data_IF_002362680852
#
_entry.id   IF_002362680852
#
_cell.length_a   1.000
_cell.length_b   1.000
_cell.length_c   1.000
_cell.angle_alpha   90.00
_cell.angle_beta   90.00
_cell.angle_gamma   90.00
#
_symmetry.space_group_name_H-M   'P 1'
#
loop_
_entity.id
_entity.type
_entity.pdbx_description
1 polymer ?
#
# COMPACT_ATOMS: atom_id res chain seq x y z
N UNK A 1 2.61 -36.05 -48.44
CA UNK A 1 1.11 -36.67 -47.25
C UNK A 1 1.43 -36.18 -45.87
N UNK A 2 0.63 -34.47 -46.06
CA UNK A 2 0.32 -34.31 -44.47
C UNK A 2 -0.63 -34.88 -43.72
N UNK A 3 -0.41 -35.29 -42.73
CA UNK A 3 -1.77 -35.14 -41.61
C UNK A 3 -1.12 -34.62 -40.04
N UNK A 4 -2.38 -33.49 -40.82
CA UNK A 4 -2.27 -32.30 -39.56
C UNK A 4 -3.10 -33.17 -38.84
N UNK A 5 -3.01 -33.22 -37.42
CA UNK A 5 -4.04 -33.23 -36.05
C UNK A 5 -4.15 -32.55 -35.40
N UNK A 6 -5.40 -31.83 -35.86
CA UNK A 6 -6.08 -30.90 -35.10
C UNK A 6 -6.63 -31.24 -33.76
N UNK A 7 -5.89 -31.52 -32.62
CA UNK A 7 -6.31 -31.85 -31.29
C UNK A 7 -6.51 -30.16 -30.37
N UNK A 8 -8.00 -30.03 -30.56
CA UNK A 8 -8.95 -29.07 -29.87
C UNK A 8 -9.32 -29.57 -28.70
N UNK A 9 -8.74 -29.17 -27.89
CA UNK A 9 -9.08 -29.90 -26.65
C UNK A 9 -9.91 -28.59 -25.89
N UNK A 10 -11.30 -29.02 -25.69
CA UNK A 10 -12.23 -28.15 -25.49
C UNK A 10 -12.27 -28.60 -23.74
N UNK A 11 -12.35 -27.50 -22.29
CA UNK A 11 -12.81 -27.83 -21.57
C UNK A 11 -14.37 -27.06 -21.51
N UNK A 12 -15.23 -27.64 -21.59
CA UNK A 12 -16.29 -27.12 -20.86
C UNK A 12 -17.24 -25.96 -21.99
N UNK A 13 -17.16 -26.55 -23.07
CA UNK A 13 -17.79 -25.52 -24.31
C UNK A 13 -16.91 -24.42 -24.51
N UNK A 14 -16.13 -23.89 -23.84
CA UNK A 14 -15.37 -22.31 -24.21
C UNK A 14 -14.41 -22.58 -25.13
N UNK A 15 -14.06 -21.60 -26.09
CA UNK A 15 -13.47 -21.68 -27.30
C UNK A 15 -11.81 -21.00 -26.46
N UNK A 16 -10.89 -22.12 -25.90
CA UNK A 16 -9.31 -21.62 -25.78
C UNK A 16 -9.23 -19.98 -26.17
N UNK A 17 -9.39 -19.62 -27.27
CA UNK A 17 -9.41 -18.29 -27.95
C UNK A 17 -10.44 -17.56 -27.25
N UNK A 18 -11.88 -17.76 -26.47
CA UNK A 18 -12.64 -17.05 -25.32
C UNK A 18 -11.83 -16.69 -24.40
N UNK A 19 -11.00 -17.98 -23.75
CA UNK A 19 -10.88 -17.53 -22.70
C UNK A 19 -9.34 -16.61 -22.51
N UNK A 20 -8.91 -16.53 -23.60
CA UNK A 20 -7.55 -15.42 -23.55
C UNK A 20 -8.14 -14.12 -24.12
N UNK A 21 -9.90 -13.65 -23.66
CA UNK A 21 -10.63 -13.09 -23.98
C UNK A 21 -10.91 -12.43 -22.53
N UNK A 22 -10.51 -13.01 -21.36
CA UNK A 22 -10.59 -12.93 -19.99
C UNK A 22 -9.82 -11.67 -19.45
N UNK A 23 -10.15 -10.22 -19.56
CA UNK A 23 -9.88 -9.07 -18.84
C UNK A 23 -8.39 -9.19 -19.11
N UNK A 24 -8.30 -8.07 -19.67
CA UNK A 24 -7.05 -7.54 -19.94
C UNK A 24 -7.09 -6.68 -18.88
N UNK A 25 -6.41 -6.77 -17.34
CA UNK A 25 -6.85 -6.09 -15.91
C UNK A 25 -6.31 -4.59 -16.82
N UNK A 26 -7.01 -3.39 -16.39
CA UNK A 26 -6.91 -2.32 -16.95
C UNK A 26 -5.74 -1.29 -15.56
N UNK A 27 -4.64 -1.55 -16.36
CA UNK A 27 -3.47 -0.77 -15.36
C UNK A 27 -3.31 0.40 -15.93
N UNK A 28 -3.44 1.26 -14.99
CA UNK A 28 -3.03 2.99 -15.00
C UNK A 28 -2.12 2.96 -14.58
N UNK A 29 -0.63 3.36 -14.83
CA UNK A 29 0.74 3.91 -13.93
C UNK A 29 0.93 5.67 -13.84
N UNK A 30 1.25 6.13 -12.89
CA UNK A 30 1.98 7.77 -13.09
C UNK A 30 2.89 7.21 -11.77
N UNK A 31 3.73 8.02 -12.61
CA UNK A 31 5.32 8.60 -12.68
C UNK A 31 5.56 9.70 -12.08
N UNK A 32 6.48 9.73 -11.13
CA UNK A 32 6.70 11.12 -10.72
C UNK A 32 8.01 11.02 -10.03
N UNK A 33 9.53 11.81 -9.52
CA UNK A 33 10.58 11.95 -9.07
C UNK A 33 10.35 12.73 -7.47
N UNK A 34 10.77 11.94 -6.62
CA UNK A 34 10.79 12.36 -5.29
C UNK A 34 12.16 12.60 -4.73
N UNK A 35 13.25 13.63 -4.20
CA UNK A 35 14.30 13.04 -4.02
C UNK A 35 15.02 12.79 -4.43
N UNK A 36 14.86 12.46 -5.68
CA UNK A 36 15.93 11.79 -6.16
C UNK A 36 15.83 10.32 -7.09
N UNK A 37 14.40 10.00 -6.28
CA UNK A 37 14.20 8.80 -6.98
C UNK A 37 12.60 8.27 -7.34
N UNK A 38 12.26 7.07 -8.15
CA UNK A 38 11.38 7.19 -8.98
C UNK A 38 9.97 6.84 -7.86
N UNK A 39 9.14 7.72 -7.73
CA UNK A 39 7.85 6.94 -7.01
C UNK A 39 6.83 6.77 -8.32
N UNK A 40 6.52 5.11 -8.26
CA UNK A 40 5.36 5.05 -9.29
C UNK A 40 3.99 4.54 -8.38
N UNK A 41 2.46 4.95 -9.15
CA UNK A 41 1.79 4.75 -8.44
C UNK A 41 0.65 3.93 -9.56
N UNK A 42 0.27 2.96 -8.99
CA UNK A 42 -0.25 1.61 -10.01
C UNK A 42 -1.27 1.64 -9.78
N UNK A 43 -2.39 1.91 -10.28
CA UNK A 43 -4.06 1.99 -10.25
C UNK A 43 -4.15 0.67 -11.15
N UNK A 44 -5.29 -0.77 -10.63
CA UNK A 44 -5.60 -1.89 -11.35
C UNK A 44 -7.05 -2.06 -10.68
N UNK A 45 -8.08 -3.22 -11.15
CA UNK A 45 -8.57 -3.89 -10.75
C UNK A 45 -8.20 -4.91 -10.24
N UNK A 46 -7.28 -5.38 -9.33
CA UNK A 46 -6.96 -6.19 -8.45
C UNK A 46 -7.61 -6.62 -7.67
N UNK A 47 -8.12 -5.27 -6.67
CA UNK A 47 -8.78 -5.46 -5.84
C UNK A 47 -10.32 -4.89 -5.74
N UNK A 48 -11.19 -5.68 -6.68
CA UNK A 48 -12.46 -5.78 -7.11
C UNK A 48 -13.03 -5.47 -6.13
N UNK A 49 -13.45 -6.00 -4.75
CA UNK A 49 -14.53 -5.79 -3.96
C UNK A 49 -13.72 -4.25 -2.63
N UNK A 50 -12.44 -3.34 -3.29
CA UNK A 50 -12.17 -2.57 -2.73
C UNK A 50 -12.87 -0.88 -3.12
N UNK A 51 -13.25 0.09 -2.68
CA UNK A 51 -13.84 1.36 -3.15
C UNK A 51 -12.53 1.67 -3.95
N UNK A 52 -11.82 1.83 -3.29
CA UNK A 52 -10.09 2.30 -3.71
C UNK A 52 -9.21 1.28 -3.31
N UNK A 53 -8.39 1.35 -4.40
CA UNK A 53 -6.98 0.72 -4.68
C UNK A 53 -5.44 0.99 -4.93
N UNK A 54 -4.14 1.17 -4.44
CA UNK A 54 -3.31 1.60 -5.27
C UNK A 54 -2.17 1.10 -4.42
N UNK A 55 -1.54 0.37 -5.64
CA UNK A 55 0.36 -0.10 -5.01
C UNK A 55 1.12 0.97 -5.57
N UNK A 56 1.65 1.44 -4.04
CA UNK A 56 2.77 2.19 -4.50
C UNK A 56 4.42 1.79 -4.46
N UNK A 57 5.47 2.71 -5.30
CA UNK A 57 6.45 2.09 -5.00
C UNK A 57 7.55 2.83 -5.09
N UNK A 58 8.36 2.89 -4.40
CA UNK A 58 9.73 4.08 -4.31
C UNK A 58 10.66 3.04 -4.15
N UNK A 59 11.67 2.76 -4.99
CA UNK A 59 12.74 2.17 -5.13
C UNK A 59 11.93 0.96 -5.16
N UNK A 60 12.69 0.00 -4.63
CA UNK A 60 12.40 -1.85 -4.29
C UNK A 60 10.56 -1.23 -3.87
N UNK A 61 11.21 -0.78 -2.54
CA UNK A 61 9.98 -0.61 -1.56
C UNK A 61 8.16 -0.31 -1.96
N UNK A 62 7.47 -1.29 -1.64
CA UNK A 62 6.39 -1.66 -2.50
C UNK A 62 5.41 -1.51 -1.84
N UNK A 63 4.05 -0.73 -1.06
CA UNK A 63 2.88 -1.03 -0.40
C UNK A 63 1.69 -0.96 -1.33
N UNK A 64 0.58 -2.02 -0.76
CA UNK A 64 -0.75 -1.88 -1.29
C UNK A 64 -1.83 -0.69 -0.20
N UNK A 65 -2.49 -0.10 -0.69
CA UNK A 65 -3.25 0.53 0.13
C UNK A 65 -4.56 -0.02 -0.29
N UNK A 66 -5.71 0.13 0.28
CA UNK A 66 -6.85 -0.25 0.03
C UNK A 66 -8.07 0.58 0.84
N UNK A 67 -9.26 0.66 0.50
CA UNK A 67 -10.14 1.70 1.27
C UNK A 67 -11.45 1.17 0.93
N UNK A 68 -12.14 0.34 1.92
CA UNK A 68 -13.48 -0.06 1.90
C UNK A 68 -14.58 0.89 3.02
N UNK A 69 -15.76 1.27 2.33
CA UNK A 69 -16.84 1.99 2.86
C UNK A 69 -18.39 1.27 3.08
N UNK A 70 -18.43 0.76 4.44
CA UNK A 70 -20.30 0.00 4.85
C UNK A 70 -20.94 0.62 4.29
N UNK A 71 -22.07 0.15 3.44
CA UNK A 71 -23.57 0.15 2.66
C UNK A 71 -24.17 0.69 4.17
N UNK A 72 -24.46 0.42 5.17
CA UNK A 72 -25.09 0.92 6.24
C UNK A 72 -24.39 1.22 7.32
N UNK A 73 -24.81 3.07 8.11
CA UNK A 73 -24.60 3.34 8.87
C UNK A 73 -24.58 2.23 10.24
N UNK A 74 -23.80 3.19 10.88
CA UNK A 74 -23.64 2.13 12.53
C UNK A 74 -23.74 3.18 13.71
N UNK A 75 -24.90 2.66 14.59
CA UNK A 75 -25.59 3.69 15.71
C UNK A 75 -24.34 3.51 16.65
N UNK A 76 -23.82 4.45 16.29
CA UNK A 76 -22.26 4.72 17.36
C UNK A 76 -22.31 6.22 17.64
N UNK A 77 -21.92 7.37 18.56
CA UNK A 77 -21.51 7.87 18.81
C UNK A 77 -20.09 8.99 17.94
N UNK A 78 -19.54 8.00 17.65
CA UNK A 78 -17.95 8.40 16.89
C UNK A 78 -18.26 7.91 15.56
N UNK A 79 -17.15 8.58 14.87
CA UNK A 79 -16.89 8.31 13.80
C UNK A 79 -15.56 6.79 13.47
N UNK A 80 -16.71 5.69 12.80
CA UNK A 80 -16.12 5.06 12.61
C UNK A 80 -14.85 4.56 11.82
N UNK A 81 -14.03 5.33 11.84
CA UNK A 81 -12.68 4.53 11.29
C UNK A 81 -11.54 3.75 11.98
N UNK A 82 -11.45 2.89 10.74
CA UNK A 82 -10.55 1.70 11.10
C UNK A 82 -8.67 1.68 10.38
N UNK A 83 -7.62 1.46 10.62
CA UNK A 83 -6.78 1.61 9.33
C UNK A 83 -5.53 0.63 10.23
N UNK A 84 -5.90 -0.28 9.60
CA UNK A 84 -4.67 -1.29 9.50
C UNK A 84 -3.19 -1.20 8.64
N UNK A 85 -2.63 -1.50 9.44
CA UNK A 85 -1.25 -1.55 8.83
C UNK A 85 -0.61 -3.15 8.89
N UNK A 86 -0.07 -3.20 7.77
CA UNK A 86 0.43 -4.69 8.19
C UNK A 86 1.23 -4.81 7.06
N UNK A 87 2.16 -5.36 8.30
CA UNK A 87 4.03 -6.17 7.73
C UNK A 87 3.57 -7.48 7.64
N UNK A 88 4.25 -7.77 6.51
CA UNK A 88 4.75 -9.05 5.87
C UNK A 88 5.95 -9.78 6.07
N UNK A 89 6.04 -10.89 6.61
CA UNK A 89 7.50 -11.46 6.79
C UNK A 89 8.36 -11.70 5.56
N UNK A 90 7.53 -12.29 4.37
CA UNK A 90 7.69 -12.21 2.85
C UNK A 90 8.30 -10.52 2.43
N UNK A 91 8.10 -9.49 2.90
CA UNK A 91 8.39 -8.29 2.02
C UNK A 91 9.36 -7.86 2.84
N UNK A 92 10.35 -8.51 3.89
CA UNK A 92 11.48 -8.35 4.22
C UNK A 92 12.58 -9.82 3.57
N UNK A 93 12.00 -10.31 2.60
CA UNK A 93 12.36 -11.72 2.26
C UNK A 93 12.59 -13.16 3.29
N UNK A 94 12.29 -12.73 4.33
CA UNK A 94 11.96 -13.20 5.40
C UNK A 94 10.48 -14.68 5.37
N UNK A 95 10.87 -16.05 5.39
CA UNK A 95 9.82 -16.57 5.51
C UNK A 95 9.55 -17.35 7.09
N UNK A 96 8.58 -17.18 7.67
CA UNK A 96 8.02 -17.85 9.00
C UNK A 96 8.50 -18.84 9.63
N UNK A 97 9.71 -19.32 10.29
CA UNK A 97 10.15 -20.24 10.35
C UNK A 97 10.19 -21.12 11.73
N UNK A 98 8.55 -21.30 11.86
CA UNK A 98 7.75 -21.87 12.78
C UNK A 98 7.09 -23.10 12.46
N UNK A 99 7.49 -24.41 12.59
CA UNK A 99 6.66 -25.58 12.54
C UNK A 99 5.40 -25.14 12.58
N UNK A 100 4.77 -24.75 14.23
CA UNK A 100 3.61 -24.56 14.76
C UNK A 100 3.09 -23.42 13.97
N UNK A 101 3.67 -22.41 13.85
CA UNK A 101 3.00 -20.89 13.75
C UNK A 101 3.14 -20.79 12.25
N UNK A 102 2.12 -21.29 11.55
CA UNK A 102 2.47 -20.74 10.29
C UNK A 102 1.40 -19.41 9.61
N UNK A 103 1.06 -18.84 10.38
CA UNK A 103 0.16 -17.30 10.26
C UNK A 103 0.92 -16.31 11.05
N UNK A 104 1.02 -15.32 10.51
CA UNK A 104 1.35 -13.75 11.43
C UNK A 104 0.68 -14.00 12.35
N UNK A 105 1.46 -13.39 13.73
CA UNK A 105 0.52 -13.02 14.82
C UNK A 105 0.12 -11.38 14.75
N UNK A 106 0.45 -11.10 15.93
CA UNK A 106 -0.48 -10.09 16.16
C UNK A 106 0.63 -8.52 15.37
N UNK A 107 -0.09 -7.39 14.77
CA UNK A 107 1.36 -6.40 14.13
C UNK A 107 1.71 -6.40 15.51
N UNK A 108 3.20 -5.71 14.71
CA UNK A 108 4.22 -5.35 15.42
C UNK A 108 3.77 -3.88 16.23
N UNK A 109 4.62 -3.62 16.85
CA UNK A 109 4.36 -2.17 17.82
C UNK A 109 4.83 -0.68 16.55
N UNK A 110 5.42 -1.13 15.79
CA UNK A 110 6.32 -0.32 14.93
C UNK A 110 5.07 -0.36 13.76
N UNK A 111 4.37 -1.56 13.10
CA UNK A 111 3.13 -1.72 12.52
C UNK A 111 1.77 -0.95 12.79
N UNK A 112 1.53 -0.72 14.14
CA UNK A 112 0.66 -0.36 15.17
C UNK A 112 0.96 1.44 15.23
N UNK A 113 1.87 1.68 15.53
CA UNK A 113 2.78 3.26 15.33
C UNK A 113 2.55 3.67 13.56
N UNK A 114 2.65 2.89 12.75
CA UNK A 114 2.39 3.43 11.51
C UNK A 114 0.91 3.33 11.13
N UNK A 115 0.70 2.43 11.34
CA UNK A 115 -0.86 2.59 11.35
C UNK A 115 -1.92 3.73 11.80
N UNK A 116 -0.68 3.95 13.18
CA UNK A 116 -1.54 5.94 13.99
C UNK A 116 -1.40 6.44 13.40
N UNK A 117 -0.31 6.46 12.41
CA UNK A 117 0.45 7.83 11.57
C UNK A 117 -0.52 7.94 10.34
N UNK A 118 -1.11 7.36 9.65
CA UNK A 118 -1.83 7.00 8.81
C UNK A 118 -3.48 7.48 9.24
N UNK A 119 -4.09 7.29 10.46
CA UNK A 119 -4.93 7.30 10.78
C UNK A 119 -5.03 8.84 11.04
N UNK A 120 -4.19 9.17 12.05
CA UNK A 120 -4.21 10.50 12.49
C UNK A 120 -4.02 11.64 11.55
N UNK A 121 -3.35 11.26 10.48
CA UNK A 121 -3.43 12.02 9.20
C UNK A 121 -4.52 12.23 8.43
N UNK A 122 -5.22 10.78 8.11
CA UNK A 122 -6.24 10.75 7.28
C UNK A 122 -7.69 11.24 7.84
N UNK A 123 -7.86 11.07 8.84
CA UNK A 123 -9.11 11.15 9.81
C UNK A 123 -9.57 12.63 10.15
N UNK A 124 -8.62 13.37 9.62
CA UNK A 124 -9.37 14.90 9.81
C UNK A 124 -10.11 15.44 8.57
N UNK A 125 -9.88 14.47 7.92
CA UNK A 125 -10.11 14.84 6.66
C UNK A 125 -11.50 14.41 6.10
N UNK A 126 -12.44 13.56 7.53
CA UNK A 126 -13.90 13.14 7.09
C UNK A 126 -14.44 14.18 7.60
N UNK A 127 -15.78 13.77 7.49
CA UNK A 127 -17.11 14.47 8.47
C UNK A 127 -16.88 13.65 9.52
N UNK A 128 -16.97 14.26 10.28
CA UNK A 128 -17.35 13.72 11.99
C UNK A 128 -18.58 12.99 12.34
N UNK A 129 -19.82 13.44 11.69
CA UNK A 129 -21.33 12.74 11.16
C UNK A 129 -21.41 11.73 10.65
N UNK A 130 -20.02 11.27 9.71
CA UNK A 130 -20.36 10.47 8.91
C UNK A 130 -20.53 9.06 9.47
N UNK A 131 -21.44 7.53 9.69
CA UNK A 131 -21.65 6.76 10.68
C UNK A 131 -21.09 5.34 9.69
N UNK A 132 -20.98 5.82 8.43
CA UNK A 132 -20.53 4.20 7.76
C UNK A 132 -19.07 3.78 8.00
N UNK A 133 -19.17 3.04 8.20
CA UNK A 133 -17.70 1.90 8.86
C UNK A 133 -16.75 2.11 7.50
N UNK A 134 -15.62 2.72 7.75
CA UNK A 134 -13.96 2.54 6.86
C UNK A 134 -13.33 2.58 7.32
N UNK A 135 -13.25 1.40 6.65
CA UNK A 135 -11.48 0.11 6.53
C UNK A 135 -10.43 0.99 5.36
N UNK A 136 -9.32 0.98 6.10
CA UNK A 136 -8.26 1.73 5.49
C UNK A 136 -7.45 0.85 5.87
N UNK A 137 -6.95 -0.57 4.59
CA UNK A 137 -5.69 -1.71 4.85
C UNK A 137 -4.24 -1.20 4.04
N UNK A 138 -3.20 -0.99 4.59
CA UNK A 138 -2.26 -1.26 4.12
C UNK A 138 -1.12 -2.16 4.15
N UNK A 139 -1.00 -2.73 3.51
CA UNK A 139 0.19 -4.58 3.03
C UNK A 139 1.52 -3.72 2.53
N UNK A 140 2.77 -3.97 3.25
CA UNK A 140 3.70 -4.21 3.07
C UNK A 140 4.15 -5.13 2.06
N UNK A 141 4.49 -4.95 0.70
CA UNK A 141 4.47 -6.34 0.01
C UNK A 141 6.13 -7.13 -0.07
N UNK A 142 6.62 -5.43 -0.23
CA UNK A 142 8.48 -5.23 -0.21
C UNK A 142 9.07 -4.07 0.37
N UNK A 143 10.01 -4.42 1.29
CA UNK A 143 11.06 -3.40 2.07
C UNK A 143 12.29 -3.48 1.34
N UNK A 144 12.90 -2.26 1.17
CA UNK A 144 14.04 -2.14 1.02
C UNK A 144 14.42 -0.92 1.44
N UNK A 145 15.65 -0.27 1.12
CA UNK A 145 16.07 1.45 1.80
C UNK A 145 15.22 2.49 1.86
N UNK A 146 13.91 2.35 2.08
CA UNK A 146 12.60 3.24 2.11
C UNK A 146 12.24 3.09 3.05
N UNK A 147 11.42 4.19 3.95
CA UNK A 147 9.90 3.56 4.99
C UNK A 147 8.82 3.62 4.45
N UNK A 148 8.69 2.26 4.34
CA UNK A 148 7.33 2.06 4.02
C UNK A 148 5.88 3.28 4.54
N UNK A 149 6.04 3.63 5.90
CA UNK A 149 5.43 4.86 6.77
C UNK A 149 4.46 5.69 5.81
N UNK A 150 5.59 6.17 5.17
CA UNK A 150 5.83 7.48 4.12
C UNK A 150 4.88 6.63 3.07
N UNK A 151 5.28 5.75 2.47
CA UNK A 151 4.44 5.40 1.42
C UNK A 151 3.01 4.49 1.52
N UNK A 152 3.15 4.74 3.07
CA UNK A 152 1.54 4.21 3.28
C UNK A 152 0.55 5.55 3.62
N UNK A 153 0.74 6.48 3.98
CA UNK A 153 -0.04 7.36 4.44
C UNK A 153 -0.11 8.36 2.17
N UNK A 154 0.85 8.41 1.95
CA UNK A 154 0.18 8.75 0.25
C UNK A 154 -0.64 7.52 -0.01
N UNK A 155 -0.26 6.28 -0.43
CA UNK A 155 -1.03 5.00 -0.75
C UNK A 155 -2.26 5.19 -0.19
N UNK A 156 -2.45 5.19 1.25
CA UNK A 156 -3.85 5.54 1.60
C UNK A 156 -5.07 6.60 1.31
N UNK A 157 -4.24 8.09 1.32
CA UNK A 157 -4.60 9.50 0.23
C UNK A 157 -4.90 9.25 -1.04
N UNK A 158 -4.04 8.46 -2.21
CA UNK A 158 -4.32 8.52 -3.23
C UNK A 158 -5.43 7.27 -3.59
N UNK A 159 -5.73 5.98 -2.20
CA UNK A 159 -6.89 4.93 -2.55
C UNK A 159 -8.37 5.61 -2.25
N UNK A 160 -8.07 6.38 -1.38
CA UNK A 160 -9.48 7.09 -0.92
C UNK A 160 -9.52 8.17 -1.66
N UNK A 161 -8.98 9.01 -2.45
CA UNK A 161 -9.02 10.32 -3.25
C UNK A 161 -9.46 9.69 -4.77
N UNK A 162 -9.22 8.31 -4.66
CA UNK A 162 -9.45 7.60 -6.17
C UNK A 162 -11.26 6.81 -5.84
N UNK A 163 -11.08 6.57 -4.61
CA UNK A 163 -12.82 5.76 -4.69
C UNK A 163 -13.56 6.68 -4.65
N UNK A 164 -15.06 6.48 -4.21
CA UNK A 164 -16.34 7.01 -4.09
C UNK A 164 -16.95 7.25 -2.30
N UNK A 165 -15.45 7.38 -1.51
CA UNK A 165 -16.01 7.29 -0.32
C UNK A 165 -15.50 9.16 0.02
N UNK A 166 -16.76 9.88 0.57
CA UNK A 166 -16.69 10.88 1.04
C UNK A 166 -15.81 11.57 1.94
N UNK A 167 -14.54 12.25 1.37
CA UNK A 167 -13.41 12.70 2.13
C UNK A 167 -12.63 13.82 1.13
N UNK A 168 -12.08 15.22 2.25
CA UNK A 168 -12.10 15.71 2.01
C UNK A 168 -10.07 15.99 1.61
N UNK A 169 -9.31 14.93 1.40
CA UNK A 169 -8.39 14.70 0.89
C UNK A 169 -7.98 15.57 -0.93
N UNK A 170 -6.78 15.41 -1.30
CA UNK A 170 -5.83 14.00 -0.69
C UNK A 170 -4.61 14.60 0.26
N UNK A 171 -3.94 14.15 0.65
CA UNK A 171 -2.66 14.58 1.54
C UNK A 171 -1.06 13.73 1.03
N UNK A 172 -0.28 14.40 1.08
CA UNK A 172 1.17 13.93 1.04
C UNK A 172 1.74 13.81 2.03
N UNK A 173 3.16 12.89 2.28
CA UNK A 173 3.82 12.66 3.22
C UNK A 173 5.10 12.87 2.79
N UNK A 174 5.96 13.21 3.50
CA UNK A 174 7.49 13.08 3.39
C UNK A 174 8.31 13.28 4.30
N UNK A 175 9.40 12.63 4.19
CA UNK A 175 10.09 12.22 5.53
C UNK A 175 11.42 13.35 5.26
N UNK A 176 12.03 14.25 6.56
CA UNK A 176 12.59 14.91 5.92
C UNK A 176 13.77 14.96 6.94
N UNK A 177 15.56 14.84 6.56
CA UNK A 177 16.58 14.40 7.52
C UNK A 177 17.14 15.95 7.59
N UNK A 178 18.20 15.93 8.07
CA UNK A 178 19.09 17.25 7.97
C UNK A 178 20.49 16.72 9.17
N UNK A 179 21.56 16.45 8.22
CA UNK A 179 22.62 15.77 8.70
C UNK A 179 23.37 16.99 9.74
N UNK A 180 23.93 16.76 10.65
CA UNK A 180 24.90 17.36 11.68
C UNK A 180 25.64 18.05 10.96
N UNK A 181 25.99 19.20 10.65
CA UNK A 181 26.98 20.42 10.51
C UNK A 181 26.38 20.82 8.66
N UNK A 182 25.08 19.78 8.15
CA UNK A 182 25.39 20.29 6.82
C UNK A 182 23.70 21.08 6.70
N UNK A 183 23.83 22.58 5.77
CA UNK A 183 23.09 22.99 5.93
C UNK A 183 21.28 22.44 4.77
N UNK A 184 22.32 21.31 4.17
CA UNK A 184 21.18 20.85 3.27
C UNK A 184 19.98 20.17 3.57
N UNK A 185 18.60 19.71 3.53
CA UNK A 185 17.92 18.86 3.79
C UNK A 185 17.67 17.63 3.29
N UNK A 186 17.94 16.66 3.46
CA UNK A 186 17.06 15.49 2.79
C UNK A 186 15.91 14.68 2.87
N UNK A 187 15.64 14.86 1.90
CA UNK A 187 14.04 14.15 1.35
C UNK A 187 14.17 12.80 1.27
N UNK A 188 13.05 11.98 2.27
CA UNK A 188 13.37 10.80 2.29
C UNK A 188 14.42 9.65 2.51
N UNK A 189 15.19 9.84 3.14
CA UNK A 189 16.76 9.20 3.28
C UNK A 189 16.34 7.89 4.08
N UNK A 190 17.38 7.67 3.12
CA UNK A 190 17.65 5.50 3.40
C UNK A 190 17.78 5.84 4.53
N UNK A 191 17.29 4.49 4.92
CA UNK A 191 18.09 3.90 6.60
C UNK A 191 19.37 3.84 6.24
N UNK A 192 20.39 3.63 5.58
CA UNK A 192 21.39 3.81 5.34
C UNK A 192 22.49 5.39 5.85
N UNK A 193 21.14 6.14 5.13
CA UNK A 193 21.69 7.87 5.44
C UNK A 193 21.31 8.22 7.01
N UNK A 194 20.22 7.48 7.44
CA UNK A 194 19.89 7.60 8.66
C UNK A 194 21.27 6.85 9.54
N UNK A 195 21.58 5.73 9.43
CA UNK A 195 22.58 5.17 10.41
C UNK A 195 23.30 5.68 10.21
N UNK A 196 24.18 6.52 9.47
CA UNK A 196 25.53 7.02 9.47
C UNK A 196 25.28 8.76 10.47
N UNK A 197 24.30 8.90 10.82
CA UNK A 197 24.40 9.51 11.85
C UNK A 197 24.50 9.13 13.49
N UNK A 198 24.47 8.26 13.54
CA UNK A 198 24.77 6.97 14.78
C UNK A 198 26.02 6.75 14.54
N UNK A 199 26.41 6.49 13.35
CA UNK A 199 27.88 5.89 13.40
C UNK A 199 28.71 7.32 13.70
N UNK A 200 28.21 8.40 13.51
CA UNK A 200 29.42 9.54 13.55
C UNK A 200 29.12 9.95 15.38
N UNK A 201 28.31 8.99 15.93
CA UNK A 201 28.26 9.90 17.68
C UNK A 201 28.75 8.44 18.63
N UNK A 202 29.22 7.83 17.72
CA UNK A 202 30.20 6.62 18.43
C UNK A 202 31.82 6.57 18.59
N UNK A 203 31.79 7.74 19.18
CA UNK A 203 32.85 7.72 19.69
C UNK A 203 32.62 8.40 21.77
#
# INVERSE_FOLDING_TARGET
MNIFVSNRRTLGGKNIQELSRVNRMKTKKYEMEIGGEKLTAEFSDLAENAHGSVILRLGDTTVLATAVMSKGEKDLEHFPLSVEYEERFYASGQILGSRFMRREGRPSDEAVLSGRIVDRTIRPLFDSNLRNEIQVVVTVFSLDKYDPDILGVIASSLALATSEIPWNGPVGAVRIGKLKGKEEFLINPSYEMRNLSELENGE
#
